data_IF_596497457257
#
_entry.id   IF_596497457257
#
_cell.length_a   1.000
_cell.length_b   1.000
_cell.length_c   1.000
_cell.angle_alpha   90.00
_cell.angle_beta   90.00
_cell.angle_gamma   90.00
#
_symmetry.space_group_name_H-M   'P 1'
#
loop_
_entity.id
_entity.type
_entity.pdbx_description
1 polymer ?
#
# COMPACT_ATOMS: atom_id res chain seq x y z
N UNK A 1 5.53 -23.06 2.24
CA UNK A 1 5.40 -22.23 1.05
C UNK A 1 5.23 -20.69 1.11
N UNK A 2 3.77 -20.20 1.73
CA UNK A 2 3.45 -19.36 1.61
C UNK A 2 3.98 -18.17 2.45
N UNK A 3 4.99 -18.60 3.42
CA UNK A 3 5.65 -17.64 3.70
C UNK A 3 6.84 -17.20 3.09
N UNK A 4 7.66 -17.48 2.87
CA UNK A 4 8.77 -17.16 1.93
C UNK A 4 8.00 -16.20 0.93
N UNK A 5 6.56 -16.98 0.01
CA UNK A 5 6.40 -16.06 -0.84
C UNK A 5 5.74 -14.46 -0.51
N UNK A 6 5.47 -14.45 0.84
CA UNK A 6 5.35 -13.06 2.20
C UNK A 6 6.36 -12.22 1.86
N UNK A 7 7.71 -13.39 2.37
CA UNK A 7 9.01 -12.46 2.65
C UNK A 7 9.21 -11.91 1.01
N UNK A 8 9.69 -12.44 -0.22
CA UNK A 8 9.97 -12.10 -1.19
C UNK A 8 9.37 -11.32 -2.00
N UNK A 9 8.03 -10.86 -1.60
CA UNK A 9 6.63 -10.25 -2.45
C UNK A 9 7.42 -9.08 -1.73
N UNK A 10 7.03 -8.77 -0.07
CA UNK A 10 7.20 -7.63 0.55
C UNK A 10 8.73 -7.23 0.45
N UNK A 11 9.72 -8.18 0.84
CA UNK A 11 10.89 -7.66 0.70
C UNK A 11 11.41 -6.91 0.02
N UNK A 12 11.30 -7.51 -1.38
CA UNK A 12 12.00 -6.76 -2.93
C UNK A 12 11.04 -5.67 -2.91
N UNK A 13 9.29 -5.55 -2.97
CA UNK A 13 8.55 -4.34 -3.20
C UNK A 13 9.52 -3.11 -1.92
N UNK A 14 9.87 -3.34 -1.05
CA UNK A 14 10.59 -2.34 -0.30
C UNK A 14 11.81 -2.23 0.19
N UNK A 15 12.53 -2.76 -0.71
CA UNK A 15 13.78 -2.61 -1.52
C UNK A 15 14.78 -3.10 -0.38
N UNK A 16 14.27 -4.36 0.42
CA UNK A 16 15.52 -5.22 0.61
C UNK A 16 16.44 -5.71 -0.26
N UNK A 17 17.36 -5.36 -0.20
CA UNK A 17 18.78 -6.00 -0.98
C UNK A 17 18.83 -7.96 -0.62
N UNK A 18 19.80 -8.30 -2.02
CA UNK A 18 20.15 -10.11 -1.37
C UNK A 18 20.48 -10.68 0.28
N UNK A 19 21.15 -9.43 1.01
CA UNK A 19 22.04 -9.53 2.25
C UNK A 19 20.89 -9.85 3.13
N UNK A 20 19.81 -9.07 3.04
CA UNK A 20 18.84 -9.28 4.31
C UNK A 20 17.57 -10.23 3.89
N UNK A 21 17.29 -10.19 2.45
CA UNK A 21 16.49 -11.50 1.88
C UNK A 21 17.16 -13.37 2.49
N UNK A 22 18.58 -13.13 1.91
CA UNK A 22 19.25 -13.75 2.70
C UNK A 22 18.89 -14.31 4.01
N UNK A 23 19.31 -13.40 4.75
CA UNK A 23 18.93 -13.70 6.18
C UNK A 23 17.69 -14.15 6.32
N UNK A 24 16.54 -13.59 6.16
CA UNK A 24 15.20 -13.80 6.34
C UNK A 24 14.91 -14.40 5.87
N UNK A 25 15.25 -15.50 4.64
CA UNK A 25 15.07 -16.63 4.27
C UNK A 25 15.76 -17.95 4.66
N UNK A 26 16.97 -17.27 5.55
CA UNK A 26 17.89 -18.67 5.95
C UNK A 26 18.48 -19.02 4.56
N UNK A 27 18.90 -18.56 3.41
CA UNK A 27 19.16 -19.17 2.31
C UNK A 27 20.83 -18.58 1.90
N UNK A 28 21.56 -18.97 1.39
CA UNK A 28 23.15 -18.64 0.78
C UNK A 28 22.65 -17.09 0.19
N UNK A 29 23.52 -16.67 0.22
CA UNK A 29 23.58 -15.05 -0.91
C UNK A 29 23.11 -15.06 -2.13
N UNK A 30 23.88 -15.93 -2.56
CA UNK A 30 24.30 -16.26 -3.85
C UNK A 30 22.40 -17.05 -4.60
N UNK A 31 21.60 -17.76 -3.82
CA UNK A 31 20.64 -18.04 -3.99
C UNK A 31 19.53 -16.92 -4.12
N UNK A 32 19.70 -15.76 -2.88
CA UNK A 32 19.10 -14.77 -2.44
C UNK A 32 19.03 -13.86 -3.75
N UNK A 33 20.07 -13.61 -4.72
CA UNK A 33 20.21 -12.87 -6.10
C UNK A 33 19.62 -13.78 -6.65
N UNK A 34 19.80 -14.66 -6.97
CA UNK A 34 18.53 -15.63 -8.32
C UNK A 34 17.20 -15.62 -8.27
N UNK A 35 16.78 -15.12 -6.98
CA UNK A 35 15.51 -14.57 -6.34
C UNK A 35 15.06 -13.36 -7.13
N UNK A 36 15.80 -12.61 -6.30
CA UNK A 36 15.73 -11.28 -6.67
C UNK A 36 15.92 -11.06 -8.10
N UNK A 37 16.64 -11.48 -9.24
CA UNK A 37 17.40 -11.84 -10.32
C UNK A 37 16.10 -12.29 -11.34
N UNK A 38 15.37 -13.59 -10.51
CA UNK A 38 14.52 -13.69 -11.28
C UNK A 38 13.10 -13.44 -11.05
N UNK A 39 12.86 -12.64 -10.18
CA UNK A 39 12.01 -11.71 -9.38
C UNK A 39 11.05 -10.78 -9.99
N UNK A 40 12.25 -10.16 -10.56
CA UNK A 40 12.43 -8.51 -11.39
C UNK A 40 12.18 -8.95 -12.87
N UNK A 41 12.55 -10.38 -13.70
CA UNK A 41 12.64 -10.95 -15.09
C UNK A 41 11.10 -11.16 -15.03
N UNK A 42 10.49 -11.60 -14.08
CA UNK A 42 8.54 -12.03 -14.04
C UNK A 42 7.98 -10.63 -13.71
N UNK A 43 8.16 -10.01 -13.06
CA UNK A 43 7.72 -8.42 -12.63
C UNK A 43 7.96 -7.15 -13.45
N UNK A 44 8.62 -6.94 -14.33
CA UNK A 44 9.42 -6.04 -15.02
C UNK A 44 8.71 -4.80 -14.58
N UNK A 45 7.37 -4.73 -14.56
CA UNK A 45 6.69 -3.71 -14.24
C UNK A 45 7.17 -2.63 -12.55
N UNK A 46 7.41 -3.77 -11.75
CA UNK A 46 7.77 -3.20 -10.29
C UNK A 46 9.05 -2.80 -10.77
N UNK A 47 10.19 -3.35 -11.20
CA UNK A 47 11.48 -2.83 -11.46
C UNK A 47 11.58 -1.54 -12.15
N UNK A 48 10.44 -1.59 -13.68
CA UNK A 48 10.62 0.05 -13.70
C UNK A 48 9.99 0.61 -12.87
N UNK A 49 8.75 0.82 -12.46
CA UNK A 49 8.37 1.53 -11.37
C UNK A 49 9.36 1.98 -10.43
N UNK A 50 10.27 1.38 -9.47
CA UNK A 50 11.46 1.50 -8.42
C UNK A 50 12.60 2.18 -9.20
N UNK A 51 12.67 2.00 -10.48
CA UNK A 51 13.86 2.90 -11.08
C UNK A 51 13.23 4.17 -11.65
N UNK A 52 11.90 4.22 -12.21
CA UNK A 52 11.40 5.95 -12.54
C UNK A 52 11.28 6.55 -11.37
N UNK A 53 10.82 6.15 -10.26
CA UNK A 53 10.58 6.43 -8.69
C UNK A 53 11.80 7.27 -8.12
N UNK A 54 13.45 6.67 -8.31
CA UNK A 54 14.27 7.01 -7.83
C UNK A 54 14.54 8.30 -8.83
N UNK A 55 14.34 8.18 -9.99
CA UNK A 55 14.74 9.24 -11.01
C UNK A 55 14.32 10.31 -10.78
N UNK A 56 12.72 10.28 -10.52
CA UNK A 56 11.50 11.23 -10.30
C UNK A 56 12.14 12.18 -9.02
N UNK A 57 12.81 11.79 -8.06
CA UNK A 57 13.16 11.89 -6.48
C UNK A 57 14.40 12.87 -6.75
N UNK A 58 15.40 12.23 -7.94
CA UNK A 58 16.74 12.75 -7.92
C UNK A 58 16.19 14.44 -8.21
N UNK A 59 15.40 14.25 -9.28
CA UNK A 59 14.95 15.69 -10.09
C UNK A 59 14.25 16.33 -9.31
N UNK A 60 13.18 15.91 -8.80
CA UNK A 60 11.70 16.88 -7.97
C UNK A 60 11.88 16.88 -6.34
N UNK A 61 12.73 16.00 -5.97
CA UNK A 61 12.92 15.97 -4.51
C UNK A 61 11.46 15.73 -3.76
N UNK A 62 10.64 15.43 -4.68
CA UNK A 62 9.10 14.95 -3.89
C UNK A 62 8.52 13.61 -4.66
N UNK A 63 7.52 13.40 -4.05
CA UNK A 63 7.18 12.28 -4.37
C UNK A 63 5.36 12.79 -4.27
N UNK A 64 4.26 11.94 -5.15
CA UNK A 64 2.89 12.44 -4.73
C UNK A 64 1.78 10.34 -4.89
N UNK A 65 1.09 10.98 -4.35
CA UNK A 65 0.12 9.72 -4.48
C UNK A 65 -0.78 10.05 -5.56
N UNK A 66 -1.90 8.62 -5.84
CA UNK A 66 -2.25 8.96 -7.14
C UNK A 66 -3.13 10.59 -6.65
N UNK A 67 -3.74 10.50 -5.93
CA UNK A 67 -4.72 11.88 -5.69
C UNK A 67 -4.14 12.91 -5.27
N UNK A 68 -2.95 12.80 -5.71
CA UNK A 68 -1.61 14.14 -5.98
C UNK A 68 -1.07 14.50 -3.77
N UNK A 69 -1.33 14.26 -3.61
CA UNK A 69 -0.27 14.35 -1.95
C UNK A 69 0.87 14.32 -1.96
N UNK A 70 1.63 14.86 -1.62
CA UNK A 70 3.19 15.51 -2.33
C UNK A 70 3.99 15.16 -0.53
N UNK A 71 4.66 14.71 -0.95
CA UNK A 71 5.48 14.66 0.01
C UNK A 71 7.25 14.64 -0.31
N UNK A 72 8.04 15.23 0.29
CA UNK A 72 9.46 15.74 0.15
C UNK A 72 10.35 14.56 0.27
N UNK A 73 11.44 14.30 -0.43
CA UNK A 73 12.29 13.78 -0.06
C UNK A 73 13.79 14.36 -0.36
N UNK A 74 13.76 15.22 1.15
CA UNK A 74 15.13 16.05 0.61
C UNK A 74 16.51 15.19 0.71
N UNK A 75 16.56 13.94 0.94
CA UNK A 75 17.74 13.10 1.59
C UNK A 75 18.28 12.62 0.43
N UNK A 76 17.75 12.39 -1.05
CA UNK A 76 17.90 11.57 -2.15
C UNK A 76 18.91 11.93 -2.80
N UNK A 77 19.77 13.02 -2.67
CA UNK A 77 21.18 13.27 -3.34
C UNK A 77 22.13 13.40 -2.26
N UNK A 78 21.72 13.18 -0.61
CA UNK A 78 22.62 12.96 0.34
C UNK A 78 23.96 12.18 -0.02
N UNK A 79 25.42 13.00 0.42
CA UNK A 79 26.22 11.87 -0.31
C UNK A 79 26.35 10.88 0.71
N UNK A 80 25.93 10.79 1.70
CA UNK A 80 25.92 9.59 3.00
C UNK A 80 24.84 8.29 2.06
N UNK A 81 25.57 7.67 1.84
CA UNK A 81 24.64 6.43 1.08
C UNK A 81 23.54 5.84 2.29
N UNK A 82 23.58 5.93 3.33
CA UNK A 82 22.22 5.25 3.98
C UNK A 82 21.64 6.21 4.20
N UNK A 83 21.78 7.47 4.05
CA UNK A 83 20.74 8.60 4.38
C UNK A 83 19.88 8.66 2.96
N UNK A 84 20.84 8.57 2.11
CA UNK A 84 19.95 7.85 0.41
C UNK A 84 19.31 6.95 -0.08
N UNK A 85 19.55 5.41 0.82
CA UNK A 85 19.16 4.56 0.45
C UNK A 85 17.53 4.41 1.53
N UNK A 86 17.57 5.22 3.13
CA UNK A 86 16.18 5.30 3.23
C UNK A 86 15.34 6.44 2.88
N UNK A 87 16.18 7.64 1.40
CA UNK A 87 15.22 8.53 0.73
C UNK A 87 14.73 7.28 -0.14
N UNK A 88 15.11 6.66 -1.06
CA UNK A 88 14.64 6.13 -1.97
C UNK A 88 13.75 4.82 -1.84
N UNK A 89 14.09 4.36 -0.55
CA UNK A 89 13.00 3.34 0.03
C UNK A 89 11.65 4.28 0.52
N UNK A 90 11.38 5.24 1.05
CA UNK A 90 10.46 6.21 1.33
C UNK A 90 9.73 6.44 0.22
N UNK A 91 10.79 7.19 -0.67
CA UNK A 91 9.62 7.43 -2.03
C UNK A 91 9.14 6.30 -3.44
N UNK A 92 9.52 5.10 -2.62
CA UNK A 92 9.18 3.90 -3.33
C UNK A 92 8.00 4.12 -2.42
N UNK A 93 7.65 3.85 -1.14
CA UNK A 93 6.95 3.13 -0.45
C UNK A 93 5.67 4.39 -0.24
N UNK A 94 5.83 5.54 -0.28
CA UNK A 94 5.21 6.78 0.29
C UNK A 94 3.88 6.78 -0.72
N UNK A 95 4.12 6.71 -2.11
CA UNK A 95 3.01 6.82 -3.20
C UNK A 95 2.12 5.62 -2.48
N UNK A 96 2.23 4.41 -2.36
CA UNK A 96 1.84 3.05 -2.21
C UNK A 96 1.15 3.09 -0.96
N UNK A 97 1.47 3.23 -0.06
CA UNK A 97 0.99 3.67 1.52
C UNK A 97 0.22 4.65 1.55
N UNK A 98 0.47 5.48 0.65
CA UNK A 98 -0.05 7.02 0.66
C UNK A 98 -1.45 6.91 0.49
N UNK A 99 -1.44 6.61 -0.76
CA UNK A 99 -2.79 5.85 -1.75
C UNK A 99 -3.92 5.10 -0.96
N UNK A 100 -3.15 4.23 -0.42
CA UNK A 100 -3.95 3.33 0.74
C UNK A 100 -4.83 4.27 1.63
N UNK A 101 -4.04 4.87 2.49
CA UNK A 101 -4.03 5.67 3.59
C UNK A 101 -5.56 6.74 3.10
N UNK A 102 -5.12 7.28 2.06
CA UNK A 102 -6.04 8.44 1.31
C UNK A 102 -7.47 7.32 0.86
N UNK A 103 -7.61 6.26 0.38
CA UNK A 103 -8.64 5.44 -0.33
C UNK A 103 -9.74 5.16 1.40
N UNK A 104 -9.05 4.92 2.45
CA UNK A 104 -9.67 4.39 3.58
C UNK A 104 -10.07 5.82 4.00
N UNK A 105 -9.63 7.25 4.25
CA UNK A 105 -9.97 8.33 4.44
C UNK A 105 -11.43 8.65 3.57
N UNK A 106 -11.53 8.11 1.71
CA UNK A 106 -12.34 8.46 1.20
C UNK A 106 -13.75 7.79 1.19
N UNK A 107 -13.27 5.94 1.84
CA UNK A 107 -14.55 5.38 2.28
C UNK A 107 -14.67 5.93 4.05
N UNK A 108 -14.54 5.92 4.62
CA UNK A 108 -15.11 6.57 5.99
C UNK A 108 -15.86 8.28 5.95
N UNK A 109 -15.36 8.54 5.02
CA UNK A 109 -16.47 10.09 4.51
C UNK A 109 -17.77 9.80 3.76
N UNK A 110 -17.39 8.77 3.08
CA UNK A 110 -18.53 7.61 2.22
C UNK A 110 -19.64 6.96 3.45
N UNK A 111 -18.98 6.19 4.05
CA UNK A 111 -19.87 5.79 5.15
C UNK A 111 -20.24 6.79 6.31
N UNK A 112 -20.02 7.55 6.51
CA UNK A 112 -20.12 8.60 7.67
C UNK A 112 -21.36 9.40 6.94
N UNK A 113 -21.42 9.71 5.80
CA UNK A 113 -22.31 10.46 4.65
C UNK A 113 -23.54 9.41 5.05
N UNK A 114 -23.33 8.23 3.94
CA UNK A 114 -24.59 7.04 4.10
C UNK A 114 -25.04 7.06 5.44
N UNK A 115 -24.74 6.58 6.57
CA UNK A 115 -25.15 6.72 7.91
C UNK A 115 -26.07 7.86 8.17
N UNK A 116 -25.35 9.51 7.85
CA UNK A 116 -26.43 10.44 8.46
C UNK A 116 -27.55 10.60 7.63
N UNK A 117 -27.30 10.29 5.90
CA UNK A 117 -28.55 11.04 4.91
C UNK A 117 -29.92 9.41 5.14
N UNK A 118 -29.54 8.78 5.80
CA UNK A 118 -30.21 7.46 5.76
C UNK A 118 -30.90 7.46 7.28
N UNK A 119 -30.17 8.69 8.06
CA UNK A 119 -30.76 8.82 9.73
C UNK A 119 -30.82 7.15 10.41
N UNK A 120 -29.55 6.27 10.00
CA UNK A 120 -29.18 5.55 10.65
C UNK A 120 -28.60 5.58 12.34
N UNK A 121 -28.93 4.83 13.09
CA UNK A 121 -28.48 5.00 14.15
C UNK A 121 -26.71 4.19 14.55
N UNK A 122 -26.77 3.30 13.42
CA UNK A 122 -25.36 2.52 13.18
C UNK A 122 -24.12 3.81 13.34
N UNK A 123 -22.75 3.48 13.50
CA UNK A 123 -21.83 4.11 13.88
C UNK A 123 -20.39 3.48 13.59
N UNK A 124 -19.88 4.20 12.56
CA UNK A 124 -18.12 4.31 12.40
C UNK A 124 -17.25 4.53 14.03
N UNK A 125 -16.67 3.46 14.79
CA UNK A 125 -16.18 4.06 15.63
C UNK A 125 -14.75 3.53 15.42
N UNK A 126 -13.97 2.88 14.96
CA UNK A 126 -12.37 2.73 14.45
C UNK A 126 -12.06 2.41 13.38
N UNK A 127 -10.93 2.80 12.83
CA UNK A 127 -10.17 2.11 11.74
C UNK A 127 -8.81 1.89 12.61
N UNK A 128 -8.34 0.52 12.14
CA UNK A 128 -7.60 -0.07 12.23
C UNK A 128 -6.69 -0.86 11.03
N UNK A 129 -5.35 -0.41 10.61
CA UNK A 129 -4.79 -0.22 9.04
C UNK A 129 -5.37 -0.32 7.87
N UNK A 130 -6.37 -1.33 7.46
CA UNK A 130 -7.07 -1.11 6.20
C UNK A 130 -8.44 -1.76 6.71
N UNK A 131 -8.86 -1.57 8.43
CA UNK A 131 -10.15 -2.18 8.28
C UNK A 131 -11.34 -0.88 9.05
N UNK A 132 -12.35 -1.00 9.17
CA UNK A 132 -13.25 -0.02 9.61
C UNK A 132 -13.95 -0.84 10.38
N UNK A 133 -14.53 -0.65 11.66
CA UNK A 133 -15.29 -1.27 12.84
C UNK A 133 -16.62 0.22 13.46
N UNK A 134 -17.25 -0.84 12.99
CA UNK A 134 -18.74 -0.25 12.48
C UNK A 134 -19.47 -0.50 14.17
N UNK A 135 -20.44 0.10 15.03
CA UNK A 135 -21.34 -0.62 15.73
C UNK A 135 -22.72 -0.27 14.95
N UNK A 136 -23.38 -1.56 15.20
CA UNK A 136 -24.70 -1.47 14.13
C UNK A 136 -25.81 -1.72 15.00
N UNK A 137 -26.74 -1.41 15.04
CA UNK A 137 -27.71 -1.21 15.50
C UNK A 137 -28.76 -2.18 14.53
N UNK A 138 -29.36 -2.99 15.28
CA UNK A 138 -29.75 -4.42 15.06
C UNK A 138 -30.91 -4.61 14.21
N UNK A 139 -31.75 -3.14 13.74
CA UNK A 139 -32.63 -3.19 12.75
C UNK A 139 -31.97 -2.91 11.57
N UNK A 140 -30.29 -1.92 11.54
CA UNK A 140 -29.96 -1.93 10.49
C UNK A 140 -28.86 -2.43 9.57
N UNK A 141 -28.83 -4.04 10.59
CA UNK A 141 -27.91 -4.74 9.83
C UNK A 141 -27.80 -5.24 8.03
N UNK A 142 -29.19 -5.51 7.80
CA UNK A 142 -29.19 -6.00 6.58
C UNK A 142 -28.94 -4.54 5.78
N UNK A 143 -29.02 -3.65 6.13
CA UNK A 143 -28.46 -2.45 5.35
C UNK A 143 -26.99 -1.92 5.32
N UNK A 144 -26.71 -2.24 6.28
CA UNK A 144 -24.89 -2.02 6.67
C UNK A 144 -24.14 -2.75 5.75
N UNK A 145 -24.51 -4.06 5.99
CA UNK A 145 -23.70 -5.28 5.53
C UNK A 145 -24.28 -5.90 4.28
N UNK A 146 -25.29 -5.05 3.59
CA UNK A 146 -25.74 -4.89 1.87
C UNK A 146 -26.46 -6.51 1.73
N UNK A 147 -26.47 -7.07 3.04
CA UNK A 147 -27.67 -7.95 2.61
C UNK A 147 -28.66 -8.14 1.80
N UNK A 148 -29.64 -6.93 1.54
CA UNK A 148 -30.43 -6.78 1.56
C UNK A 148 -30.59 -5.75 -0.27
N UNK A 149 -29.30 -4.88 0.03
CA UNK A 149 -29.39 -4.04 -0.82
C UNK A 149 -28.25 -3.96 -1.99
N UNK A 150 -27.88 -3.68 -3.02
CA UNK A 150 -26.34 -3.81 -3.76
C UNK A 150 -25.97 -2.70 -2.99
N UNK A 151 -24.41 -2.97 -2.78
CA UNK A 151 -23.48 -2.26 -2.48
C UNK A 151 -22.87 -1.71 -0.85
N UNK A 152 -22.21 -2.69 -0.59
CA UNK A 152 -20.80 -2.82 0.17
C UNK A 152 -19.95 -3.66 -0.11
N UNK A 153 -20.05 -4.36 -1.22
CA UNK A 153 -18.56 -4.72 -1.92
C UNK A 153 -18.55 -3.81 -3.06
N UNK A 154 -17.99 -2.46 -2.89
CA UNK A 154 -16.90 -1.80 -4.36
C UNK A 154 -16.68 -0.53 -3.47
N UNK A 155 -15.29 -1.06 -3.11
CA UNK A 155 -13.88 -0.09 -2.72
C UNK A 155 -13.16 -0.39 -3.23
N UNK A 156 -13.02 -1.27 -4.28
CA UNK A 156 -11.54 -1.98 -5.47
C UNK A 156 -11.91 -0.71 -6.50
N UNK A 157 -10.88 0.20 -6.27
CA UNK A 157 -10.70 1.32 -7.03
C UNK A 157 -10.06 0.55 -8.37
N UNK A 158 -9.62 -0.78 -8.37
CA UNK A 158 -9.02 -1.23 -9.65
C UNK A 158 -9.79 -2.96 -9.87
N UNK A 159 -10.82 -2.36 -10.42
CA UNK A 159 -12.05 -3.92 -11.66
C UNK A 159 -12.64 -4.77 -11.32
N UNK A 160 -13.89 -4.26 -11.23
CA UNK A 160 -14.79 -5.57 -10.98
C UNK A 160 -15.39 -6.11 -12.19
N UNK A 161 -14.99 -7.31 -12.88
CA UNK A 161 -15.83 -7.79 -13.63
C UNK A 161 -16.52 -8.70 -12.88
N UNK A 162 -18.15 -8.66 -13.63
CA UNK A 162 -19.28 -9.08 -13.11
C UNK A 162 -18.75 -10.89 -13.07
#
# INVERSE_FOLDING_TARGET
MRRIAKIVNFGIMYGAGSFRLSQELGIPFAESKKIIDVYFEKYKGIKQYMEDTKLLVKKDKSVQTLLGRKRAVWDSDSQNQVRRDAAERMAINMPIQGTAAEMIKLAMIRIDKDLKENNLKSKLILQIHDELLLEVHNNEIDYVTGKGSKTYEKCNGLGCSN
#
